data_IF_893292010404
#
_entry.id   IF_893292010404
#
_cell.length_a   1.000
_cell.length_b   1.000
_cell.length_c   1.000
_cell.angle_alpha   90.00
_cell.angle_beta   90.00
_cell.angle_gamma   90.00
#
_symmetry.space_group_name_H-M   'P 1'
#
loop_
_entity.id
_entity.type
_entity.pdbx_description
1 polymer ?
#
# COMPACT_ATOMS: atom_id res chain seq x y z
N UNK A 1 -14.14 -8.35 24.38
CA UNK A 1 -12.75 -8.53 23.87
C UNK A 1 -12.61 -8.59 21.89
N UNK A 2 -12.00 -7.40 21.69
CA UNK A 2 -11.78 -6.22 21.94
C UNK A 2 -10.89 -5.27 21.21
N UNK A 3 -11.81 -4.65 20.55
CA UNK A 3 -11.33 -3.60 19.23
C UNK A 3 -9.60 -3.17 19.88
N UNK A 4 -8.50 -2.84 19.23
CA UNK A 4 -7.44 -2.49 19.24
C UNK A 4 -7.95 -0.90 19.65
N UNK A 5 -7.80 0.13 19.97
CA UNK A 5 -7.30 1.51 19.16
C UNK A 5 -5.65 1.40 19.36
N UNK A 6 -5.14 2.58 18.56
CA UNK A 6 -3.73 3.13 19.33
C UNK A 6 -4.01 3.78 20.30
N UNK A 7 -2.61 3.68 20.89
CA UNK A 7 -2.21 3.57 22.31
C UNK A 7 -1.92 4.91 22.63
N UNK A 8 -1.60 5.72 21.12
CA UNK A 8 -1.21 7.18 21.22
C UNK A 8 0.74 7.44 21.74
N UNK A 9 1.19 6.01 22.58
CA UNK A 9 2.02 5.94 23.09
C UNK A 9 3.17 5.27 22.33
N UNK A 10 3.07 4.77 21.06
CA UNK A 10 3.99 3.68 20.40
C UNK A 10 4.42 5.22 19.37
N UNK A 11 5.55 5.22 19.25
CA UNK A 11 5.89 6.51 18.00
C UNK A 11 5.47 6.63 16.45
N UNK A 12 4.90 5.18 16.24
CA UNK A 12 4.05 5.23 15.38
C UNK A 12 2.55 5.93 15.05
N UNK A 13 2.07 5.90 16.27
CA UNK A 13 0.39 6.43 16.96
C UNK A 13 0.98 7.97 16.86
N UNK A 14 2.31 8.37 17.20
CA UNK A 14 2.11 9.62 17.76
C UNK A 14 2.65 10.46 16.15
N UNK A 15 3.47 9.33 15.53
CA UNK A 15 3.41 10.06 13.86
C UNK A 15 2.12 10.45 12.81
N UNK A 16 1.17 9.52 13.37
CA UNK A 16 0.05 8.85 12.35
C UNK A 16 -0.36 10.60 13.01
N UNK A 17 -0.87 10.75 14.06
CA UNK A 17 -1.70 11.83 15.00
C UNK A 17 -0.58 13.21 14.82
N UNK A 18 0.42 13.15 13.92
CA UNK A 18 1.20 14.39 13.91
C UNK A 18 0.76 14.88 12.47
N UNK A 19 0.79 13.58 11.49
CA UNK A 19 0.39 13.63 10.23
C UNK A 19 -0.95 13.71 9.99
N UNK A 20 -2.01 13.65 11.01
CA UNK A 20 -3.34 14.06 10.68
C UNK A 20 -3.59 12.42 9.98
N UNK A 21 -3.02 11.60 10.11
CA UNK A 21 -3.30 10.14 9.63
C UNK A 21 -4.01 9.20 10.43
N UNK A 22 -5.37 8.74 10.63
CA UNK A 22 -6.41 7.87 11.62
C UNK A 22 -5.47 6.62 11.35
N UNK A 23 -4.83 6.09 12.33
CA UNK A 23 -4.41 4.73 12.95
C UNK A 23 -5.19 3.54 13.16
N UNK A 24 -6.14 2.87 12.23
CA UNK A 24 -7.08 1.63 12.64
C UNK A 24 -5.85 0.00 12.82
N UNK A 25 -6.50 -0.13 13.41
CA UNK A 25 -5.67 -2.06 14.11
C UNK A 25 -6.44 -3.04 13.97
N UNK A 26 -6.08 -3.67 13.47
CA UNK A 26 -6.93 -5.37 13.03
C UNK A 26 -7.02 -5.69 14.12
N UNK A 27 -7.87 -7.03 14.71
CA UNK A 27 -7.84 -7.96 15.79
C UNK A 27 -7.15 -8.90 15.60
N UNK A 28 -6.48 -8.85 17.03
CA UNK A 28 -4.86 -10.42 17.19
C UNK A 28 -5.80 -11.33 16.83
N UNK A 29 -5.08 -12.37 15.80
CA UNK A 29 -5.50 -13.20 15.37
C UNK A 29 -7.35 -13.04 14.39
N UNK A 30 -7.54 -12.72 13.58
CA UNK A 30 -7.89 -12.31 12.65
C UNK A 30 -7.53 -11.72 11.28
N UNK A 31 -6.93 -12.59 10.60
CA UNK A 31 -5.96 -11.93 9.82
C UNK A 31 -6.72 -11.67 8.09
N UNK A 32 -8.25 -12.35 8.29
CA UNK A 32 -9.32 -12.19 7.35
C UNK A 32 -9.37 -10.46 7.01
N UNK A 33 -9.38 -9.36 8.15
CA UNK A 33 -9.58 -8.35 7.86
C UNK A 33 -8.55 -7.73 7.30
N UNK A 34 -7.15 -8.16 7.02
CA UNK A 34 -6.54 -7.94 6.20
C UNK A 34 -6.09 -8.44 4.96
N UNK A 35 -7.38 -9.39 4.33
CA UNK A 35 -7.45 -10.06 3.50
C UNK A 35 -6.73 -9.93 2.09
N UNK A 36 -6.97 -8.86 2.08
CA UNK A 36 -5.84 -7.97 0.43
C UNK A 36 -4.61 -8.27 0.82
N UNK A 37 -4.28 -7.39 1.62
CA UNK A 37 -2.59 -7.55 1.97
C UNK A 37 -1.97 -8.59 2.18
N UNK A 38 -2.84 -9.42 2.83
CA UNK A 38 -2.36 -11.06 2.92
C UNK A 38 -2.17 -12.13 1.50
N UNK A 39 -3.06 -11.52 0.73
CA UNK A 39 -3.57 -12.43 -0.52
C UNK A 39 -2.09 -11.56 -1.48
N UNK A 40 -2.03 -10.42 -1.14
CA UNK A 40 -0.77 -10.06 -2.25
C UNK A 40 0.61 -10.75 -1.62
N UNK A 41 0.82 -10.69 -0.30
CA UNK A 41 1.56 -11.06 0.80
C UNK A 41 1.85 -12.77 0.27
N UNK A 42 0.69 -13.60 -0.19
CA UNK A 42 0.50 -14.99 -0.36
C UNK A 42 1.31 -14.99 -2.06
N UNK A 43 0.80 -14.05 -2.63
CA UNK A 43 1.02 -14.36 -3.81
C UNK A 43 2.76 -13.90 -4.09
N UNK A 44 3.49 -13.55 -3.50
CA UNK A 44 4.71 -13.10 -3.54
C UNK A 44 5.83 -14.11 -2.82
N UNK A 45 5.28 -14.38 -1.64
CA UNK A 45 5.69 -15.62 -0.91
C UNK A 45 5.40 -17.21 -1.77
N UNK A 46 4.84 -17.35 -2.61
CA UNK A 46 4.82 -18.00 -3.68
C UNK A 46 5.93 -18.40 -4.59
N UNK A 47 5.93 -16.81 -5.10
CA UNK A 47 7.47 -16.80 -5.88
C UNK A 47 8.40 -17.06 -5.69
N UNK A 48 8.43 -16.80 -4.06
CA UNK A 48 9.93 -16.86 -3.32
C UNK A 48 10.00 -18.25 -3.00
N UNK A 49 9.01 -18.88 -3.19
CA UNK A 49 9.12 -20.65 -2.80
C UNK A 49 9.92 -21.08 -3.72
N UNK A 50 9.37 -21.01 -5.18
CA UNK A 50 9.89 -21.34 -6.33
C UNK A 50 10.90 -21.31 -6.87
N UNK A 51 11.87 -20.35 -6.21
CA UNK A 51 13.02 -19.47 -6.67
C UNK A 51 14.24 -19.70 -6.21
N UNK A 52 15.38 -20.43 -6.31
CA UNK A 52 16.53 -20.01 -5.37
C UNK A 52 17.22 -18.86 -6.20
N UNK A 53 17.57 -18.10 -4.81
CA UNK A 53 18.19 -16.95 -4.80
C UNK A 53 19.82 -17.04 -4.47
N UNK A 54 20.65 -16.83 -5.98
CA UNK A 54 22.09 -16.75 -5.33
C UNK A 54 22.53 -15.46 -4.67
N UNK A 55 21.90 -14.21 -4.76
CA UNK A 55 22.34 -12.85 -3.50
C UNK A 55 20.84 -12.44 -2.96
N UNK A 56 21.05 -11.38 -2.42
CA UNK A 56 20.11 -10.50 -1.50
C UNK A 56 19.86 -9.81 -3.05
N UNK A 57 20.36 -9.19 -3.86
CA UNK A 57 20.20 -7.86 -4.94
C UNK A 57 19.79 -9.03 -6.06
N UNK A 58 19.59 -10.03 -5.94
CA UNK A 58 18.67 -11.13 -6.84
C UNK A 58 17.47 -11.07 -6.46
N UNK A 59 17.14 -11.26 -5.11
CA UNK A 59 16.01 -11.39 -3.99
C UNK A 59 15.01 -10.13 -4.35
N UNK A 60 15.82 -8.75 -4.22
CA UNK A 60 15.40 -7.60 -3.97
C UNK A 60 14.90 -7.36 -5.35
N UNK A 61 15.54 -7.43 -6.51
CA UNK A 61 15.41 -7.29 -8.01
C UNK A 61 14.10 -8.20 -8.38
N UNK A 62 14.08 -9.43 -7.60
CA UNK A 62 12.70 -9.82 -7.84
C UNK A 62 11.70 -9.84 -7.25
N UNK A 63 11.38 -8.94 -6.06
CA UNK A 63 10.61 -8.51 -5.84
C UNK A 63 9.87 -7.01 -6.11
N UNK A 64 11.23 -6.29 -6.70
CA UNK A 64 10.69 -5.20 -7.16
C UNK A 64 10.16 -5.21 -8.99
N UNK A 65 11.02 -6.25 -9.61
CA UNK A 65 10.09 -7.06 -10.65
C UNK A 65 8.64 -7.45 -10.31
N UNK A 66 8.16 -7.77 -9.14
CA UNK A 66 6.66 -8.91 -9.06
C UNK A 66 6.16 -7.34 -8.64
N UNK A 67 6.37 -6.20 -7.66
CA UNK A 67 5.56 -4.91 -7.26
C UNK A 67 4.94 -4.00 -8.84
N UNK A 68 6.33 -4.23 -9.49
CA UNK A 68 5.84 -3.38 -10.58
C UNK A 68 4.71 -4.52 -12.05
N UNK A 69 4.87 -5.40 -12.34
CA UNK A 69 4.54 -6.42 -12.59
C UNK A 69 2.79 -6.06 -11.79
N UNK A 70 2.47 -6.32 -10.93
CA UNK A 70 1.23 -6.41 -10.44
C UNK A 70 0.71 -4.86 -9.84
N UNK A 71 1.65 -4.13 -9.98
CA UNK A 71 0.71 -2.61 -10.19
C UNK A 71 0.32 -2.22 -11.89
N UNK A 72 1.22 -2.49 -12.51
CA UNK A 72 0.97 -1.61 -14.20
C UNK A 72 0.00 -3.28 -15.04
N UNK A 73 0.41 -4.37 -14.80
CA UNK A 73 0.71 -5.45 -15.82
C UNK A 73 -0.74 -6.10 -15.10
N UNK A 74 -1.00 -6.92 -14.13
CA UNK A 74 -1.61 -7.68 -13.69
C UNK A 74 -2.92 -7.25 -13.77
N UNK A 75 -3.93 -7.65 -14.22
CA UNK A 75 -5.43 -7.59 -13.96
C UNK A 75 -5.76 -7.68 -12.46
N UNK A 76 -6.28 -7.20 -11.48
CA UNK A 76 -7.28 -7.89 -10.58
C UNK A 76 -8.38 -7.82 -10.72
N UNK A 77 -9.22 -9.64 -10.31
CA UNK A 77 -10.63 -9.56 -10.44
C UNK A 77 -11.43 -8.75 -9.87
N UNK A 78 -10.90 -8.29 -8.57
CA UNK A 78 -11.76 -7.49 -7.60
C UNK A 78 -11.69 -5.91 -7.88
N UNK A 79 -10.99 -5.36 -8.83
CA UNK A 79 -10.83 -4.23 -9.86
C UNK A 79 -11.66 -4.35 -11.11
N UNK A 80 -12.22 -5.18 -11.30
CA UNK A 80 -12.84 -5.80 -12.70
C UNK A 80 -12.23 -5.54 -14.16
N UNK A 81 -11.21 -6.52 -13.89
CA UNK A 81 -10.16 -7.28 -14.73
C UNK A 81 -8.91 -6.17 -15.04
N UNK A 82 -8.99 -5.11 -14.43
CA UNK A 82 -7.43 -3.91 -14.50
C UNK A 82 -6.36 -3.97 -13.69
N UNK A 83 -5.81 -3.24 -14.02
CA UNK A 83 -4.48 -3.27 -13.32
C UNK A 83 -4.63 -2.45 -12.18
N UNK A 84 -4.36 -2.01 -10.84
CA UNK A 84 -3.87 -1.37 -10.14
C UNK A 84 -3.91 0.00 -10.81
N UNK A 85 -2.99 0.53 -11.19
CA UNK A 85 -2.48 1.62 -11.94
C UNK A 85 -3.73 2.36 -12.90
N UNK A 86 -4.43 1.84 -13.48
CA UNK A 86 -5.55 1.92 -14.47
C UNK A 86 -6.52 1.74 -13.57
N UNK A 87 -7.42 1.36 -12.48
CA UNK A 87 -8.55 1.63 -11.72
C UNK A 87 -7.75 2.85 -10.80
N UNK A 88 -6.50 3.22 -10.43
CA UNK A 88 -6.16 4.42 -9.95
C UNK A 88 -6.66 5.69 -10.96
N UNK A 89 -5.90 5.68 -12.43
CA UNK A 89 -6.41 6.45 -13.28
C UNK A 89 -7.94 6.57 -13.35
N UNK A 90 -8.67 5.75 -13.62
CA UNK A 90 -9.91 5.56 -13.47
C UNK A 90 -10.73 6.48 -12.48
N UNK A 91 -9.87 6.69 -11.10
CA UNK A 91 -10.62 7.12 -10.47
C UNK A 91 -10.26 8.57 -10.14
N UNK A 92 -9.06 8.68 -10.19
CA UNK A 92 -8.45 10.00 -10.51
C UNK A 92 -9.82 10.45 -11.47
N UNK A 93 -10.06 9.90 -12.55
CA UNK A 93 -11.14 11.15 -13.59
C UNK A 93 -12.64 11.12 -12.88
N UNK A 94 -12.71 9.65 -12.24
CA UNK A 94 -14.51 10.02 -11.85
C UNK A 94 -14.55 10.80 -10.50
N UNK A 95 -13.51 10.88 -9.62
CA UNK A 95 -13.24 11.36 -7.95
C UNK A 95 -11.91 12.14 -8.03
N UNK A 96 -11.98 13.16 -8.87
CA UNK A 96 -10.63 13.94 -8.61
C UNK A 96 -10.37 14.46 -7.38
N UNK A 97 -11.43 14.84 -6.18
CA UNK A 97 -11.39 15.27 -4.89
C UNK A 97 -10.64 14.75 -3.82
N UNK A 98 -10.76 12.96 -4.67
CA UNK A 98 -9.77 12.24 -3.47
C UNK A 98 -8.19 11.93 -3.84
N UNK A 99 -8.11 12.79 -4.65
CA UNK A 99 -6.56 12.74 -5.14
C UNK A 99 -5.63 14.17 -5.03
N UNK A 100 -4.89 14.17 -4.23
CA UNK A 100 -4.12 15.57 -3.93
C UNK A 100 -2.62 15.43 -5.11
N UNK A 101 -2.29 14.53 -6.07
CA UNK A 101 -1.64 14.27 -6.93
C UNK A 101 -2.23 13.44 -8.05
N UNK A 102 -1.25 13.88 -9.20
CA UNK A 102 -1.20 12.86 -10.10
C UNK A 102 -1.00 11.34 -9.81
N UNK A 103 -1.97 9.99 -10.48
CA UNK A 103 -1.79 8.60 -9.96
C UNK A 103 -0.71 8.60 -10.92
N UNK A 104 0.95 8.29 -10.34
CA UNK A 104 2.12 7.38 -10.93
C UNK A 104 2.61 6.69 -10.53
N UNK A 105 2.93 5.69 -10.85
CA UNK A 105 3.97 4.68 -10.27
C UNK A 105 5.24 4.66 -9.87
N UNK A 106 5.26 5.69 -9.30
CA UNK A 106 6.77 5.75 -8.67
C UNK A 106 7.44 5.45 -7.10
N UNK A 107 8.17 4.55 -7.34
CA UNK A 107 8.56 4.42 -6.01
C UNK A 107 9.66 5.13 -4.90
N UNK A 108 9.41 5.31 -3.79
CA UNK A 108 10.04 6.48 -3.03
C UNK A 108 8.99 6.93 -1.77
N UNK A 109 9.55 7.38 -0.94
CA UNK A 109 8.17 8.37 -0.51
C UNK A 109 7.68 10.03 -1.04
N UNK A 110 6.57 10.17 -0.41
CA UNK A 110 5.93 11.35 -1.31
C UNK A 110 6.88 12.57 -0.20
N UNK A 111 7.56 13.82 -1.17
CA UNK A 111 7.96 14.47 -0.74
C UNK A 111 7.04 15.27 -0.38
N UNK A 112 6.71 15.40 1.12
CA UNK A 112 5.77 16.55 1.60
C UNK A 112 6.76 17.52 1.98
N UNK A 113 7.20 18.43 1.27
CA UNK A 113 7.81 19.89 1.40
C UNK A 113 6.34 20.38 2.49
N UNK A 114 6.88 20.66 3.49
CA UNK A 114 6.23 21.48 4.78
C UNK A 114 5.16 22.80 3.69
N UNK A 115 4.08 22.34 3.69
CA UNK A 115 3.06 23.41 3.09
C UNK A 115 2.64 23.93 4.67
N UNK A 116 3.32 25.29 4.74
CA UNK A 116 2.90 26.17 5.83
C UNK A 116 1.56 26.47 5.46
N UNK A 117 0.28 25.86 6.19
CA UNK A 117 -0.90 27.28 6.46
C UNK A 117 -1.15 27.93 4.81
N UNK A 118 -2.30 27.15 4.56
CA UNK A 118 -3.45 27.87 3.81
C UNK A 118 -4.60 27.54 4.56
N UNK A 119 -4.84 28.17 6.18
CA UNK A 119 -5.92 28.60 6.47
C UNK A 119 -6.47 29.73 5.45
N UNK A 120 -7.77 29.22 4.71
CA UNK A 120 -8.26 30.39 4.38
C UNK A 120 -9.84 30.60 5.82
#
# INVERSE_FOLDING_TARGET
>A
RGERTPTGRHQFDQLCEELGIEHRLTRPKHPQTNGMVERFNGRIADILRTHHFHSGEELEATILRYVWLYNHQLPQKALGHVSPIQAMKQWQRSHPELFNRRVTNQPGHDSYENTQRRAV
#
